data_IF_552938992869
#
_entry.id   IF_552938992869
#
_cell.length_a   1.000
_cell.length_b   1.000
_cell.length_c   1.000
_cell.angle_alpha   90.00
_cell.angle_beta   90.00
_cell.angle_gamma   90.00
#
_symmetry.space_group_name_H-M   'P 1'
#
loop_
_entity.id
_entity.type
_entity.pdbx_description
1 polymer ?
#
# COMPACT_ATOMS: atom_id res chain seq x y z
N UNK A 1 -11.92 10.90 12.76
CA UNK A 1 -11.28 9.36 12.03
C UNK A 1 -11.23 8.62 13.45
N UNK A 2 -11.30 7.17 13.48
CA UNK A 2 -10.37 6.07 13.83
C UNK A 2 -9.29 5.39 12.80
N UNK A 3 -7.79 5.34 13.96
CA UNK A 3 -7.23 4.74 13.20
C UNK A 3 -6.68 3.38 14.01
N UNK A 4 -7.10 2.13 13.78
CA UNK A 4 -6.51 0.82 14.45
C UNK A 4 -5.28 0.50 14.03
N UNK A 5 -4.18 0.81 14.92
CA UNK A 5 -2.93 0.51 14.47
C UNK A 5 -1.78 1.64 14.73
N UNK A 6 -0.89 2.05 15.79
CA UNK A 6 -0.23 3.04 15.59
C UNK A 6 0.85 2.94 15.34
N UNK A 7 1.34 1.73 14.19
CA UNK A 7 2.36 1.70 13.86
C UNK A 7 3.17 2.84 12.66
N UNK A 8 4.13 2.40 12.16
CA UNK A 8 4.69 3.95 11.09
C UNK A 8 4.10 4.04 10.60
N UNK A 9 2.84 3.54 9.93
CA UNK A 9 1.93 4.19 8.81
C UNK A 9 0.70 4.39 9.65
N UNK A 10 -0.16 3.78 10.20
CA UNK A 10 -1.15 4.02 11.10
C UNK A 10 -0.45 5.74 12.34
N UNK A 11 0.30 5.52 12.74
CA UNK A 11 0.99 6.94 13.37
C UNK A 11 0.94 8.39 12.15
N UNK A 12 1.77 7.71 11.70
CA UNK A 12 1.95 8.84 10.52
C UNK A 12 0.58 9.42 9.83
N UNK A 13 -0.31 8.80 9.71
CA UNK A 13 -2.32 9.04 8.74
C UNK A 13 -2.46 10.22 10.12
N UNK A 14 -2.42 9.56 11.54
CA UNK A 14 -3.02 9.82 12.51
C UNK A 14 -2.14 11.18 12.67
N UNK A 15 -1.00 11.61 12.24
CA UNK A 15 0.14 12.99 12.30
C UNK A 15 -0.56 14.44 11.38
N UNK A 16 -0.60 13.19 10.06
CA UNK A 16 -0.62 13.88 9.08
C UNK A 16 -2.21 14.28 8.77
N UNK A 17 -3.27 13.82 9.04
CA UNK A 17 -4.76 13.92 9.27
C UNK A 17 -4.96 14.90 10.23
N UNK A 18 -4.54 14.89 12.10
CA UNK A 18 -4.44 15.79 12.44
C UNK A 18 -3.64 17.14 12.21
N UNK A 19 -2.84 17.02 10.99
CA UNK A 19 -2.16 18.85 10.43
C UNK A 19 -3.25 18.92 9.47
N UNK A 20 -4.13 18.02 9.20
CA UNK A 20 -5.19 18.64 8.02
C UNK A 20 -6.48 19.08 8.88
N UNK A 21 -6.82 19.43 9.95
CA UNK A 21 -7.76 19.82 11.06
C UNK A 21 -8.54 18.21 11.03
N UNK A 22 -8.46 17.22 10.76
CA UNK A 22 -9.29 15.91 11.64
C UNK A 22 -9.21 15.64 13.01
N UNK A 23 -10.23 15.33 13.17
CA UNK A 23 -10.21 15.12 14.60
C UNK A 23 -9.75 13.55 14.76
N UNK A 24 -9.33 13.09 14.98
CA UNK A 24 -9.03 11.87 15.04
C UNK A 24 -8.31 11.24 16.55
N UNK A 25 -8.69 9.97 16.61
CA UNK A 25 -7.91 8.91 17.46
C UNK A 25 -8.08 7.52 17.17
N UNK A 26 -7.12 6.78 17.95
CA UNK A 26 -6.71 5.61 18.13
C UNK A 26 -6.60 4.96 18.83
N UNK A 27 -6.68 3.24 17.80
CA UNK A 27 -6.32 2.08 18.62
C UNK A 27 -4.85 1.66 18.65
N UNK A 28 -3.77 0.67 19.88
CA UNK A 28 -3.15 0.09 19.64
C UNK A 28 -3.12 -1.19 20.39
N UNK A 29 -2.49 -2.23 20.09
CA UNK A 29 -2.64 -3.22 20.68
C UNK A 29 -1.46 -2.97 22.08
N UNK A 30 -0.33 -2.28 21.49
CA UNK A 30 1.02 -1.93 22.53
C UNK A 30 0.53 -0.87 23.29
N UNK A 31 0.84 -1.13 24.90
CA UNK A 31 0.91 -0.13 25.89
C UNK A 31 1.72 0.88 25.50
N UNK A 32 3.22 0.68 25.35
CA UNK A 32 3.88 1.42 24.80
C UNK A 32 3.76 2.47 23.94
N UNK A 33 3.05 1.78 22.64
CA UNK A 33 2.69 2.86 21.66
C UNK A 33 1.32 3.64 22.45
N UNK A 34 0.29 3.55 22.69
CA UNK A 34 -0.68 4.04 23.52
C UNK A 34 0.12 5.49 24.09
N UNK A 35 1.28 4.72 24.99
CA UNK A 35 2.08 5.84 25.80
C UNK A 35 2.53 6.73 25.11
N UNK A 36 3.01 6.29 24.13
CA UNK A 36 4.54 7.01 23.18
C UNK A 36 3.09 8.34 21.91
N UNK A 37 2.04 8.00 22.16
CA UNK A 37 1.15 8.36 21.07
C UNK A 37 0.56 9.82 22.25
N UNK A 38 -0.15 9.00 23.52
CA UNK A 38 -0.51 10.35 24.35
C UNK A 38 0.56 11.10 24.90
N UNK A 39 1.87 10.76 25.25
CA UNK A 39 2.86 11.29 25.50
C UNK A 39 2.82 12.68 23.87
N UNK A 40 3.08 12.51 22.75
CA UNK A 40 3.42 13.53 21.31
C UNK A 40 1.58 13.87 21.72
N UNK A 41 0.64 14.07 22.59
CA UNK A 41 -0.47 14.80 22.74
C UNK A 41 -2.04 14.12 21.91
N UNK A 42 -1.49 13.00 20.80
CA UNK A 42 -2.62 12.24 20.66
C UNK A 42 -3.80 11.37 21.23
N UNK A 43 -4.68 11.41 20.81
CA UNK A 43 -5.89 10.71 21.68
C UNK A 43 -5.96 8.71 21.27
N UNK A 44 -5.35 8.04 22.01
CA UNK A 44 -5.50 6.67 21.92
C UNK A 44 -5.62 5.85 23.12
N UNK A 45 -6.13 4.79 22.54
CA UNK A 45 -6.90 3.56 23.89
C UNK A 45 -6.04 2.51 23.46
N UNK A 46 -5.57 1.71 24.45
CA UNK A 46 -5.42 0.21 24.34
C UNK A 46 -6.75 -0.64 24.32
N UNK A 47 -8.11 0.03 24.80
CA UNK A 47 -9.28 -0.54 24.36
C UNK A 47 -9.78 -0.12 23.15
N UNK A 48 -10.01 -1.97 22.34
CA UNK A 48 -10.36 -1.93 21.26
C UNK A 48 -11.82 -1.70 21.22
N UNK A 49 -12.80 -1.86 22.00
CA UNK A 49 -14.44 -1.73 22.54
C UNK A 49 -14.60 0.00 22.64
N UNK A 50 -13.84 0.53 23.36
CA UNK A 50 -14.10 2.08 23.66
C UNK A 50 -13.62 3.01 22.44
N UNK A 51 -12.57 2.41 21.33
CA UNK A 51 -12.24 2.71 20.16
C UNK A 51 -13.67 2.80 19.26
N UNK A 52 -14.03 1.04 18.98
CA UNK A 52 -14.76 1.00 18.22
C UNK A 52 -16.08 1.71 18.94
N UNK A 53 -17.24 1.76 19.84
CA UNK A 53 -17.91 2.46 20.19
C UNK A 53 -18.20 3.65 19.94
N UNK A 54 -16.76 4.72 19.75
CA UNK A 54 -16.99 6.30 19.87
C UNK A 54 -16.81 6.04 18.56
N UNK A 55 -16.32 5.14 17.47
CA UNK A 55 -16.25 5.15 15.99
C UNK A 55 -17.42 5.64 15.41
N UNK A 56 -18.29 4.50 16.28
CA UNK A 56 -19.79 4.03 15.86
C UNK A 56 -20.65 5.47 16.03
N UNK A 57 -20.45 6.31 17.42
CA UNK A 57 -21.64 7.12 17.87
C UNK A 57 -21.11 8.48 16.91
N UNK A 58 -19.59 8.52 16.17
CA UNK A 58 -19.21 9.31 15.50
C UNK A 58 -19.53 9.03 13.91
N UNK A 59 -19.73 8.20 13.28
CA UNK A 59 -19.50 7.61 12.01
C UNK A 59 -18.51 7.79 11.77
N UNK A 60 -17.27 7.86 11.75
CA UNK A 60 -16.16 8.15 11.96
C UNK A 60 -15.63 6.98 10.74
N UNK A 61 -14.75 7.21 9.43
CA UNK A 61 -14.16 6.62 9.28
C UNK A 61 -12.71 5.90 9.71
N UNK A 62 -13.30 4.65 9.53
CA UNK A 62 -11.78 3.62 10.56
C UNK A 62 -10.90 2.97 9.49
N UNK A 63 -9.51 3.88 9.70
CA UNK A 63 -8.36 3.40 9.13
C UNK A 63 -7.78 2.17 9.33
N UNK A 64 -7.63 0.45 8.99
CA UNK A 64 -7.03 -0.52 9.59
C UNK A 64 -5.66 -0.43 9.06
N UNK A 65 -4.81 -0.20 9.94
CA UNK A 65 -2.95 0.15 9.51
C UNK A 65 -2.89 -1.38 10.64
N UNK A 66 -2.93 -2.49 10.70
CA UNK A 66 -2.19 -3.35 11.61
C UNK A 66 -1.79 -4.59 10.17
N UNK A 67 -1.42 -5.20 10.58
CA UNK A 67 -0.69 -6.69 9.81
C UNK A 67 -2.01 -7.82 9.33
N UNK A 68 -1.71 -8.04 7.81
CA UNK A 68 -2.48 -9.42 7.63
C UNK A 68 -3.29 -9.88 8.91
N UNK A 69 -2.46 -10.53 9.64
CA UNK A 69 -2.93 -11.79 10.58
C UNK A 69 -3.58 -11.28 11.70
N UNK A 70 -4.20 -9.93 11.60
CA UNK A 70 -4.77 -9.21 13.01
C UNK A 70 -6.24 -8.58 12.49
N UNK A 71 -6.73 -9.20 10.84
CA UNK A 71 -7.22 -8.53 10.49
C UNK A 71 -8.89 -9.26 10.70
N UNK A 72 -8.58 -10.76 10.41
CA UNK A 72 -9.87 -11.39 10.68
C UNK A 72 -10.47 -10.49 12.12
N UNK A 73 -9.78 -11.26 13.09
CA UNK A 73 -10.31 -10.52 14.95
C UNK A 73 -10.86 -9.21 14.59
N UNK A 74 -10.04 -8.20 13.75
CA UNK A 74 -10.63 -7.05 14.24
C UNK A 74 -12.17 -6.91 13.32
N UNK A 75 -11.96 -7.52 12.02
CA UNK A 75 -13.23 -7.28 11.33
C UNK A 75 -14.57 -7.61 12.36
N UNK A 76 -14.20 -8.67 12.79
CA UNK A 76 -15.44 -9.46 13.68
C UNK A 76 -15.77 -8.40 14.58
N UNK A 77 -15.06 -7.48 15.25
CA UNK A 77 -15.08 -6.68 16.26
C UNK A 77 -16.03 -5.60 15.56
N UNK A 78 -15.82 -4.73 14.42
CA UNK A 78 -16.05 -3.92 13.88
C UNK A 78 -17.52 -4.04 13.32
N UNK A 79 -17.86 -5.89 12.90
CA UNK A 79 -19.18 -6.06 12.66
C UNK A 79 -19.86 -6.22 13.25
N UNK A 80 -19.95 -6.42 14.70
CA UNK A 80 -20.58 -6.27 15.67
C UNK A 80 -20.63 -4.82 16.46
N UNK A 81 -19.45 -3.84 16.28
CA UNK A 81 -19.33 -2.46 17.23
C UNK A 81 -19.73 -1.51 16.26
N UNK A 82 -19.10 -1.27 15.50
CA UNK A 82 -19.41 -0.75 14.12
C UNK A 82 -19.59 -0.68 12.83
N UNK A 83 -20.85 -1.44 12.25
CA UNK A 83 -21.29 -2.16 11.07
C UNK A 83 -21.26 -1.16 9.90
N UNK A 84 -21.66 0.05 10.74
CA UNK A 84 -21.96 1.15 9.43
C UNK A 84 -21.16 2.26 9.61
N UNK A 85 -19.64 1.75 10.21
CA UNK A 85 -18.88 3.15 9.79
C UNK A 85 -18.07 2.69 8.21
N UNK A 86 -17.82 3.82 7.91
CA UNK A 86 -16.92 3.73 6.53
C UNK A 86 -15.42 2.96 6.70
N UNK A 87 -15.00 2.55 6.29
CA UNK A 87 -13.55 1.74 5.92
C UNK A 87 -12.49 2.05 5.05
N UNK A 88 -11.13 1.63 5.57
CA UNK A 88 -10.37 1.70 4.73
C UNK A 88 -8.92 0.92 5.29
N UNK A 89 -8.22 0.31 4.26
CA UNK A 89 -6.92 0.26 4.95
C UNK A 89 -5.39 0.63 4.32
N UNK A 90 -4.43 0.19 4.94
CA UNK A 90 -3.10 0.80 4.35
C UNK A 90 -2.02 -0.43 3.98
N UNK A 91 -2.45 -1.69 4.02
CA UNK A 91 -1.60 -2.92 3.68
C UNK A 91 -1.40 -3.10 2.10
N UNK A 92 0.07 -3.47 2.40
CA UNK A 92 0.49 -3.73 1.10
C UNK A 92 -0.61 -4.65 -0.12
N UNK A 93 -1.13 -5.60 0.12
CA UNK A 93 -2.01 -6.32 -0.83
C UNK A 93 -3.63 -5.79 -0.83
N UNK A 94 -4.53 -6.06 -1.58
CA UNK A 94 -5.27 -5.06 -1.92
C UNK A 94 -6.62 -6.43 -1.96
N UNK A 95 -6.82 -7.44 -2.50
CA UNK A 95 -7.49 -8.67 -3.07
C UNK A 95 -7.47 -9.08 -1.73
N UNK A 96 -6.57 -9.72 -0.90
CA UNK A 96 -6.26 -10.55 0.13
C UNK A 96 -7.39 -9.49 1.38
N UNK A 97 -7.07 -8.14 1.71
CA UNK A 97 -8.30 -7.46 2.24
C UNK A 97 -9.72 -8.07 2.17
N UNK A 98 -10.03 -7.10 0.42
CA UNK A 98 -11.18 -7.35 0.06
C UNK A 98 -11.79 -8.72 0.49
N UNK A 99 -11.33 -9.85 0.34
CA UNK A 99 -11.84 -11.14 0.95
C UNK A 99 -12.18 -11.21 2.17
N UNK A 100 -11.35 -10.58 3.31
CA UNK A 100 -11.24 -10.70 4.64
C UNK A 100 -12.49 -9.49 4.91
N UNK A 101 -12.44 -8.27 4.40
CA UNK A 101 -13.68 -7.40 4.43
C UNK A 101 -15.02 -7.89 4.32
N UNK A 102 -14.80 -8.56 3.03
CA UNK A 102 -16.19 -9.60 2.66
C UNK A 102 -16.93 -10.72 3.29
N UNK A 103 -15.93 -11.42 3.66
CA UNK A 103 -16.42 -12.72 4.77
C UNK A 103 -16.19 -12.20 6.49
N UNK A 104 -16.46 -10.69 6.35
CA UNK A 104 -17.07 -10.09 7.97
C UNK A 104 -18.35 -9.30 7.52
N UNK A 105 -18.68 -8.90 6.01
CA UNK A 105 -19.87 -8.64 5.92
C UNK A 105 -20.00 -7.04 5.93
N UNK A 106 -18.63 -6.69 5.57
CA UNK A 106 -18.43 -5.00 5.75
C UNK A 106 -17.93 -4.48 4.46
N UNK A 107 -18.18 -5.48 3.40
CA UNK A 107 -17.86 -5.18 2.06
C UNK A 107 -18.12 -3.41 1.45
N UNK A 108 -19.69 -3.11 1.41
CA UNK A 108 -20.48 -1.99 1.19
C UNK A 108 -20.06 -0.68 1.74
N UNK A 109 -18.86 -0.81 2.43
CA UNK A 109 -18.53 -0.02 3.42
C UNK A 109 -16.97 0.40 3.20
N UNK A 110 -16.13 -0.44 2.75
CA UNK A 110 -15.14 -0.86 2.41
C UNK A 110 -14.50 -0.13 1.34
N UNK A 111 -13.31 0.96 1.17
CA UNK A 111 -12.78 1.10 0.03
C UNK A 111 -10.73 0.95 0.49
N UNK A 112 -10.65 0.19 -0.18
CA UNK A 112 -9.05 -0.82 -0.68
C UNK A 112 -8.10 1.21 -0.31
N UNK A 113 -7.16 0.85 0.37
CA UNK A 113 -5.91 1.97 0.67
C UNK A 113 -4.90 1.07 0.35
N UNK A 114 -3.47 1.65 -0.38
CA UNK A 114 -1.84 1.82 -0.24
C UNK A 114 -1.31 2.84 -0.09
N UNK A 115 -0.96 3.71 0.14
CA UNK A 115 0.04 4.51 0.92
C UNK A 115 1.74 3.25 0.58
N UNK A 116 2.13 4.32 -1.38
CA UNK A 116 3.26 3.31 -1.69
C UNK A 116 4.24 4.10 -0.85
N UNK A 117 4.51 3.80 0.55
CA UNK A 117 5.92 4.50 0.87
C UNK A 117 5.86 3.87 2.64
N UNK A 118 7.18 4.27 2.84
CA UNK A 118 7.52 2.78 3.78
C UNK A 118 9.24 3.48 4.37
N UNK A 119 9.32 3.14 5.34
CA UNK A 119 10.87 3.20 5.87
C UNK A 119 11.23 1.79 6.88
N UNK A 120 12.72 1.62 6.85
CA UNK A 120 13.12 0.21 7.64
C UNK A 120 12.98 0.72 9.20
N UNK A 121 12.26 1.23 9.93
CA UNK A 121 11.80 1.73 11.18
C UNK A 121 10.38 1.24 11.55
N UNK A 122 9.66 0.79 12.23
CA UNK A 122 8.59 0.31 12.47
C UNK A 122 8.26 1.20 13.79
N UNK A 123 6.97 0.74 14.19
CA UNK A 123 6.41 1.99 15.37
C UNK A 123 5.62 3.22 15.23
N UNK A 124 5.44 3.39 16.75
CA UNK A 124 4.71 5.12 17.03
C UNK A 124 6.12 6.00 16.33
N UNK A 125 7.44 5.90 16.91
CA UNK A 125 8.29 6.66 16.96
C UNK A 125 8.90 6.60 16.09
N UNK A 126 8.55 6.31 14.55
CA UNK A 126 9.17 5.97 12.92
C UNK A 126 7.99 7.02 12.62
N UNK A 127 6.77 7.09 12.76
CA UNK A 127 5.78 7.99 12.46
C UNK A 127 6.07 9.02 12.01
N UNK A 128 5.73 10.12 10.30
CA UNK A 128 6.47 10.99 10.41
C UNK A 128 5.15 11.96 10.02
N UNK A 129 4.89 12.99 9.99
CA UNK A 129 3.93 13.79 9.42
C UNK A 129 3.71 13.77 8.12
N UNK A 130 4.71 14.24 7.25
CA UNK A 130 5.37 14.20 6.09
C UNK A 130 5.85 12.93 5.37
N UNK A 131 5.03 11.74 5.75
CA UNK A 131 5.66 10.43 4.97
C UNK A 131 4.97 10.19 3.73
N UNK A 132 4.01 10.99 3.41
CA UNK A 132 3.12 10.01 2.52
C UNK A 132 3.59 11.79 1.50
N UNK A 133 4.29 12.64 1.58
CA UNK A 133 4.48 13.79 1.15
C UNK A 133 4.89 13.36 -0.59
N UNK A 134 4.08 13.42 -1.55
CA UNK A 134 4.32 13.24 -3.09
C UNK A 134 4.48 11.57 -2.93
N UNK A 135 4.22 10.80 -2.29
CA UNK A 135 4.07 9.60 -2.68
C UNK A 135 2.79 8.82 -3.25
N UNK A 136 2.53 8.06 -4.27
CA UNK A 136 1.45 7.35 -4.43
C UNK A 136 0.47 6.77 -3.56
N UNK A 137 -0.91 7.26 -3.40
CA UNK A 137 -1.57 5.98 -2.06
C UNK A 137 -2.71 5.52 -3.40
N UNK A 138 -2.51 4.59 -3.36
CA UNK A 138 -3.91 3.72 -4.66
C UNK A 138 -4.99 3.74 -3.42
N UNK A 139 -5.90 4.17 -4.03
CA UNK A 139 -7.66 3.98 -3.67
C UNK A 139 -8.14 3.05 -4.81
N UNK A 140 -8.70 1.73 -4.10
CA UNK A 140 -9.19 1.11 -5.16
C UNK A 140 -10.65 1.35 -5.50
N UNK A 141 -10.92 1.09 -6.75
CA UNK A 141 -11.75 1.27 -7.29
C UNK A 141 -12.85 0.14 -7.91
N UNK A 142 -13.42 -1.19 -6.95
CA UNK A 142 -13.91 -2.14 -7.24
C UNK A 142 -15.67 -1.87 -7.23
N UNK A 143 -16.36 -2.86 -8.00
CA UNK A 143 -17.59 -2.52 -9.05
C UNK A 143 -18.76 -2.03 -7.42
N UNK A 144 -18.34 -2.54 -6.45
CA UNK A 144 -18.74 -2.54 -4.74
C UNK A 144 -18.99 -1.17 -4.59
N UNK A 145 -17.22 -0.12 -4.48
CA UNK A 145 -16.82 0.92 -3.55
C UNK A 145 -18.16 2.09 -3.99
N UNK A 146 -18.72 2.48 -3.04
CA UNK A 146 -19.60 3.14 -2.35
C UNK A 146 -18.77 4.45 -2.73
N UNK A 147 -19.37 5.82 -3.85
CA UNK A 147 -18.58 6.69 -4.14
C UNK A 147 -18.61 7.88 -2.79
N UNK A 148 -19.13 7.77 -1.75
CA UNK A 148 -19.24 8.77 -0.88
C UNK A 148 -17.80 8.22 -0.03
N UNK A 149 -17.85 7.26 0.22
CA UNK A 149 -16.66 6.44 1.07
C UNK A 149 -15.34 6.48 0.02
N UNK A 150 -15.59 6.02 -1.04
CA UNK A 150 -14.60 6.49 -1.99
C UNK A 150 -14.02 7.98 -2.17
N UNK A 151 -14.75 9.05 -1.92
CA UNK A 151 -14.49 10.82 -2.02
C UNK A 151 -13.78 10.77 -0.36
N UNK A 152 -14.12 10.22 0.69
CA UNK A 152 -13.57 10.51 1.75
C UNK A 152 -11.85 9.96 1.93
N UNK A 153 -11.78 8.49 1.43
CA UNK A 153 -10.71 7.77 1.35
C UNK A 153 -9.38 8.45 0.13
N UNK A 154 -10.25 8.85 -0.28
CA UNK A 154 -9.21 9.85 -1.53
C UNK A 154 -9.07 11.31 -1.21
N UNK A 155 -10.01 12.18 -0.18
CA UNK A 155 -9.59 13.15 0.56
C UNK A 155 -8.83 12.84 1.11
N UNK A 156 -8.87 12.09 2.04
CA UNK A 156 -7.97 11.63 3.54
C UNK A 156 -5.81 11.18 2.45
N UNK A 157 -6.04 10.67 1.15
CA UNK A 157 -4.93 10.61 1.01
C UNK A 157 -4.17 11.69 0.41
N UNK A 158 -5.26 12.59 -0.41
CA UNK A 158 -4.60 14.05 -0.41
C UNK A 158 -4.38 14.64 0.46
N UNK A 159 -5.25 15.10 1.81
CA UNK A 159 -4.65 16.38 2.87
C UNK A 159 -3.45 15.32 3.58
N UNK A 160 -3.36 14.23 3.46
CA UNK A 160 -1.97 13.46 3.76
C UNK A 160 -0.78 13.88 3.12
N UNK A 161 -0.78 14.40 2.21
CA UNK A 161 0.17 14.87 0.97
C UNK A 161 0.17 14.12 -0.02
N UNK A 162 -0.24 13.21 0.18
CA UNK A 162 -0.17 12.00 -1.15
C UNK A 162 -0.82 12.31 -2.86
N UNK A 163 -0.21 11.57 -3.96
CA UNK A 163 -0.84 11.58 -4.68
C UNK A 163 -1.91 10.47 -4.83
N UNK A 164 -2.97 10.35 -5.73
CA UNK A 164 -3.98 9.19 -5.48
C UNK A 164 -3.77 8.65 -6.85
N UNK A 165 -3.53 7.53 -7.03
CA UNK A 165 -3.79 6.40 -7.84
C UNK A 165 -5.02 5.32 -8.01
N UNK A 166 -6.09 5.50 -8.62
CA UNK A 166 -7.09 4.82 -8.80
C UNK A 166 -6.49 3.62 -9.55
N UNK A 167 -7.26 2.64 -9.03
CA UNK A 167 -7.02 1.37 -9.57
C UNK A 167 -8.00 0.15 -8.62
N UNK A 168 -8.08 -1.14 -9.63
CA UNK A 168 -9.01 -1.79 -8.90
C UNK A 168 -7.76 -2.90 -8.07
N UNK A 169 -8.34 -3.49 -7.56
CA UNK A 169 -7.65 -4.40 -6.28
C UNK A 169 -6.65 -5.75 -7.09
N UNK A 170 -6.99 -6.01 -8.06
CA UNK A 170 -6.46 -7.29 -8.54
C UNK A 170 -5.04 -6.46 -9.65
N UNK A 171 -5.64 -5.58 -9.99
CA UNK A 171 -4.28 -4.63 -10.87
C UNK A 171 -3.39 -4.27 -10.03
N UNK A 172 -3.89 -3.80 -8.55
CA UNK A 172 -2.65 -3.20 -8.04
C UNK A 172 -1.92 -4.48 -7.19
N UNK A 173 -2.67 -5.57 -7.55
CA UNK A 173 -1.65 -6.34 -6.72
C UNK A 173 -1.00 -7.06 -7.16
N UNK A 174 -1.26 -7.35 -8.64
CA UNK A 174 -0.38 -8.00 -10.11
C UNK A 174 0.74 -6.34 -10.44
N UNK A 175 0.45 -5.28 -9.77
CA UNK A 175 1.62 -4.01 -10.52
C UNK A 175 2.41 -4.27 -9.28
N UNK A 176 1.73 -4.30 -7.63
CA UNK A 176 2.66 -4.21 -6.51
C UNK A 176 3.59 -5.75 -6.52
N UNK A 177 3.00 -7.19 -7.37
CA UNK A 177 3.73 -7.67 -7.33
C UNK A 177 5.25 -8.05 -8.08
N UNK A 178 4.85 -6.68 -9.36
CA UNK A 178 6.02 -6.60 -10.27
C UNK A 178 7.25 -5.72 -10.15
N UNK A 179 6.63 -4.49 -8.73
CA UNK A 179 7.68 -3.28 -8.65
C UNK A 179 7.78 -3.59 -7.02
N UNK A 180 7.33 -4.31 -6.42
CA UNK A 180 7.37 -4.23 -4.93
C UNK A 180 8.22 -6.43 -4.36
N UNK A 181 7.14 -6.76 -4.88
CA UNK A 181 7.36 -8.19 -4.19
C UNK A 181 8.66 -8.93 -4.92
N UNK A 182 8.14 -8.71 -6.32
CA UNK A 182 9.21 -9.35 -6.89
C UNK A 182 10.82 -9.31 -6.37
N UNK A 183 11.10 -7.34 -6.53
CA UNK A 183 12.33 -7.02 -6.28
C UNK A 183 12.80 -7.60 -4.74
N UNK A 184 12.20 -7.68 -3.95
CA UNK A 184 12.21 -8.70 -2.83
C UNK A 184 13.23 -9.64 -2.79
N UNK A 185 12.12 -10.55 -3.29
CA UNK A 185 12.90 -11.98 -3.41
C UNK A 185 14.02 -12.26 -4.40
N UNK A 186 14.34 -10.74 -5.50
CA UNK A 186 15.68 -11.07 -6.14
C UNK A 186 16.69 -10.50 -5.33
N UNK A 187 16.35 -9.51 -4.25
CA UNK A 187 17.17 -8.80 -3.58
C UNK A 187 17.86 -10.11 -2.35
N UNK A 188 16.56 -10.85 -1.88
CA UNK A 188 17.37 -11.78 -1.17
C UNK A 188 18.16 -12.72 -2.25
N UNK A 189 17.60 -13.30 -3.04
CA UNK A 189 18.02 -14.54 -3.73
C UNK A 189 19.98 -13.73 -4.59
N UNK A 190 19.96 -12.37 -4.48
CA UNK A 190 21.20 -12.04 -5.10
C UNK A 190 22.60 -11.88 -3.86
N UNK A 191 21.35 -11.35 -2.60
CA UNK A 191 22.27 -11.68 -1.15
C UNK A 191 23.32 -12.84 -0.80
N UNK A 192 22.07 -14.36 -1.32
CA UNK A 192 22.10 -15.61 -0.82
C UNK A 192 23.37 -16.19 -1.93
N UNK A 193 23.59 -15.40 -3.24
CA UNK A 193 24.16 -16.20 -3.76
C UNK A 193 26.11 -15.15 -3.89
N UNK A 194 25.86 -14.26 -3.43
CA UNK A 194 27.11 -13.47 -3.26
C UNK A 194 27.28 -13.83 -1.71
N UNK A 195 26.87 -14.75 -0.84
CA UNK A 195 27.50 -14.63 -0.13
C UNK A 195 27.99 -16.53 0.12
N UNK A 196 27.76 -17.04 -0.66
CA UNK A 196 28.44 -18.21 -1.19
C UNK A 196 29.75 -17.87 -2.08
N UNK A 197 30.15 -16.70 -2.29
CA UNK A 197 31.21 -16.70 -3.25
C UNK A 197 32.62 -15.80 -2.14
N UNK A 198 33.53 -16.49 -1.28
CA UNK A 198 34.41 -15.68 -0.46
C UNK A 198 34.32 -14.40 -0.48
N UNK A 199 35.13 -14.06 -1.95
CA UNK A 199 35.41 -12.63 -1.85
C UNK A 199 34.76 -11.86 -2.20
N UNK A 200 33.24 -12.29 -2.44
CA UNK A 200 32.38 -11.03 -2.93
C UNK A 200 31.72 -9.71 -1.70
N UNK A 201 32.07 -10.55 -0.43
CA UNK A 201 31.54 -9.54 -0.05
C UNK A 201 32.97 -8.03 0.35
N UNK A 202 34.22 -8.64 0.30
CA UNK A 202 35.24 -7.64 0.13
C UNK A 202 35.27 -7.06 -0.87
N UNK A 203 34.63 -7.22 -2.15
CA UNK A 203 34.66 -6.28 -3.31
C UNK A 203 33.63 -5.60 -3.25
N UNK A 204 32.17 -5.91 -2.96
CA UNK A 204 31.22 -5.31 -2.53
C UNK A 204 31.20 -3.94 -2.54
N UNK A 205 30.21 -3.37 -3.69
CA UNK A 205 30.50 -2.04 -3.86
C UNK A 205 28.54 -1.07 -4.45
N UNK A 206 28.68 -0.41 -5.20
CA UNK A 206 27.61 0.43 -5.52
C UNK A 206 26.55 -0.66 -5.70
N UNK A 207 26.79 -1.40 -6.82
CA UNK A 207 25.55 -2.02 -7.91
C UNK A 207 25.41 -3.19 -6.53
N UNK A 208 25.89 -4.15 -6.25
CA UNK A 208 25.57 -4.69 -5.12
C UNK A 208 24.67 -4.04 -3.92
N UNK A 209 25.12 -3.33 -3.46
CA UNK A 209 24.26 -2.39 -1.98
C UNK A 209 23.08 -2.17 -2.88
N UNK A 210 23.03 -1.32 -4.04
CA UNK A 210 21.57 -1.30 -4.53
C UNK A 210 20.32 -2.09 -4.62
N UNK A 211 21.85 -3.47 -5.38
CA UNK A 211 20.25 -4.44 -5.86
C UNK A 211 20.00 -5.14 -4.62
N UNK A 212 20.70 -5.06 -3.63
CA UNK A 212 20.54 -6.05 -1.88
C UNK A 212 19.67 -5.00 -1.00
N UNK A 213 19.51 -4.10 -1.24
CA UNK A 213 18.92 -2.78 -0.74
C UNK A 213 17.83 -2.85 0.51
N UNK A 214 17.01 -3.88 -0.60
CA UNK A 214 15.61 -4.13 0.08
C UNK A 214 15.61 -5.29 0.94
N UNK A 215 16.70 -5.95 0.83
CA UNK A 215 16.93 -7.38 1.89
C UNK A 215 17.47 -7.25 3.16
N UNK A 216 17.64 -6.09 3.52
CA UNK A 216 17.62 -5.49 4.91
C UNK A 216 15.98 -5.19 5.67
N UNK A 217 15.15 -5.68 5.07
CA UNK A 217 13.79 -5.65 5.68
C UNK A 217 13.16 -6.62 6.01
N UNK A 218 12.75 -6.78 7.30
CA UNK A 218 12.30 -7.61 8.26
C UNK A 218 11.97 -8.91 7.60
N UNK A 219 12.19 -9.98 7.67
CA UNK A 219 11.60 -11.70 7.49
C UNK A 219 9.90 -11.48 6.74
N UNK A 220 9.91 -11.28 8.89
CA UNK A 220 8.25 -11.05 8.75
C UNK A 220 7.23 -10.45 7.58
N UNK A 221 8.04 -9.54 7.85
CA UNK A 221 7.12 -8.51 7.04
C UNK A 221 7.19 -8.99 5.39
N UNK A 222 8.49 -9.36 4.54
CA UNK A 222 8.63 -10.04 3.72
C UNK A 222 7.91 -10.95 3.15
N UNK A 223 7.62 -11.68 4.02
CA UNK A 223 6.83 -12.77 4.03
C UNK A 223 5.19 -12.55 3.73
N UNK A 224 5.06 -12.27 4.51
CA UNK A 224 3.38 -11.38 4.77
C UNK A 224 3.06 -11.14 3.31
N UNK A 225 3.89 -9.89 2.95
CA UNK A 225 3.53 -9.08 1.66
C UNK A 225 3.65 -10.24 0.28
N UNK A 226 4.42 -11.26 0.29
CA UNK A 226 4.54 -11.84 -0.49
C UNK A 226 3.92 -13.08 -0.91
N UNK A 227 3.61 -13.95 0.72
CA UNK A 227 2.68 -15.12 0.50
C UNK A 227 0.99 -14.33 0.35
N UNK A 228 0.62 -12.99 1.09
CA UNK A 228 -0.33 -13.07 0.98
C UNK A 228 -0.92 -12.68 -0.54
N UNK A 229 0.01 -12.30 -1.56
CA UNK A 229 0.07 -12.04 -3.00
C UNK A 229 0.52 -13.22 -3.43
N UNK A 230 0.42 -14.67 -3.49
CA UNK A 230 1.16 -15.16 -4.00
C UNK A 230 0.54 -15.43 -5.52
N UNK A 231 -0.53 -15.57 -5.77
CA UNK A 231 -1.30 -15.45 -6.87
C UNK A 231 -0.48 -14.86 -7.47
N UNK A 232 -0.36 -13.39 -7.34
CA UNK A 232 0.07 -12.36 -8.40
C UNK A 232 1.98 -12.64 -8.21
N UNK A 233 2.64 -12.91 -7.34
CA UNK A 233 3.66 -13.40 -7.49
C UNK A 233 4.37 -14.23 -8.05
N UNK A 234 3.48 -15.44 -7.74
CA UNK A 234 4.19 -16.64 -8.54
C UNK A 234 4.31 -16.22 -10.12
N UNK A 235 3.43 -15.95 -11.08
CA UNK A 235 3.24 -15.76 -12.37
C UNK A 235 4.88 -14.26 -13.02
N UNK A 236 4.99 -13.50 -12.17
CA UNK A 236 6.20 -12.67 -12.08
C UNK A 236 7.49 -13.52 -11.55
N UNK A 237 7.63 -14.06 -10.68
CA UNK A 237 8.73 -15.31 -10.70
C UNK A 237 9.01 -16.06 -11.76
N UNK A 238 8.51 -16.50 -12.26
CA UNK A 238 8.34 -17.59 -13.64
C UNK A 238 8.33 -16.68 -14.72
N UNK A 239 8.33 -15.44 -14.76
CA UNK A 239 8.68 -14.62 -16.04
C UNK A 239 10.09 -14.46 -15.64
N UNK A 240 10.86 -13.98 -14.47
CA UNK A 240 11.74 -13.57 -14.48
C UNK A 240 12.37 -14.91 -14.32
N UNK A 241 12.73 -16.19 -14.13
CA UNK A 241 13.16 -17.30 -14.28
C UNK A 241 13.41 -16.99 -16.02
N UNK A 242 12.54 -17.55 -17.01
CA UNK A 242 12.55 -17.50 -17.88
C UNK A 242 13.46 -16.62 -18.56
N UNK A 243 13.24 -14.87 -17.98
CA UNK A 243 14.54 -13.90 -18.87
C UNK A 243 15.96 -14.92 -18.33
N UNK A 244 15.98 -14.92 -17.15
CA UNK A 244 17.30 -15.47 -17.01
C UNK A 244 17.62 -16.76 -17.58
N UNK A 245 16.55 -17.67 -17.91
CA UNK A 245 17.21 -19.20 -18.38
C UNK A 245 17.34 -18.86 -19.96
N UNK A 246 17.24 -17.59 -20.55
CA UNK A 246 17.15 -17.16 -22.04
C UNK A 246 18.83 -16.77 -22.14
N UNK A 247 19.26 -16.04 -21.21
CA UNK A 247 20.07 -14.97 -21.12
C UNK A 247 21.70 -16.07 -20.98
N UNK A 248 21.46 -16.57 -19.78
CA UNK A 248 22.13 -17.88 -19.70
C UNK A 248 22.32 -18.59 -20.87
N UNK A 249 21.44 -19.48 -21.08
CA UNK A 249 21.58 -20.07 -22.66
C UNK A 249 22.35 -19.35 -23.52
N UNK A 250 22.02 -17.82 -24.15
CA UNK A 250 22.71 -17.34 -24.62
C UNK A 250 23.93 -16.86 -24.27
N UNK A 251 24.20 -16.45 -22.89
CA UNK A 251 25.45 -16.84 -22.26
C UNK A 251 26.74 -17.79 -22.16
N UNK A 252 26.54 -19.09 -22.31
CA UNK A 252 26.40 -20.17 -22.51
C UNK A 252 27.42 -20.85 -23.84
N UNK A 253 26.36 -20.08 -24.54
CA UNK A 253 26.79 -20.50 -26.31
C UNK A 253 27.31 -19.65 -27.29
N UNK A 254 27.29 -18.11 -27.00
CA UNK A 254 27.60 -17.38 -27.57
C UNK A 254 28.16 -15.97 -27.23
N UNK A 255 28.25 -16.36 -25.71
CA UNK A 255 29.10 -15.63 -24.64
C UNK A 255 28.48 -13.44 -24.51
N UNK A 256 26.96 -13.89 -24.69
CA UNK A 256 25.98 -12.68 -24.54
C UNK A 256 25.05 -12.67 -24.00
N UNK A 257 24.71 -11.55 -23.46
CA UNK A 257 23.73 -11.02 -22.63
C UNK A 257 23.02 -9.89 -23.46
N UNK A 258 23.09 -9.96 -24.61
CA UNK A 258 22.69 -8.49 -25.16
C UNK A 258 21.26 -8.30 -24.94
N UNK A 259 20.35 -9.11 -25.37
CA UNK A 259 19.10 -9.04 -25.37
C UNK A 259 18.28 -8.56 -24.44
N UNK A 260 18.90 -9.46 -23.25
CA UNK A 260 18.26 -8.89 -21.36
C UNK A 260 18.42 -7.68 -21.44
N UNK A 261 20.09 -7.26 -21.58
CA UNK A 261 20.16 -6.04 -21.39
C UNK A 261 19.77 -4.45 -22.04
N UNK A 262 19.77 -4.73 -23.67
CA UNK A 262 19.01 -4.07 -24.17
C UNK A 262 17.69 -3.93 -23.90
N UNK A 263 16.84 -5.03 -23.86
CA UNK A 263 15.48 -4.97 -23.41
C UNK A 263 15.55 -4.37 -22.11
N UNK A 264 16.14 -4.53 -21.03
CA UNK A 264 16.36 -4.14 -19.57
C UNK A 264 16.47 -2.57 -19.74
N UNK A 265 17.45 -1.94 -20.22
CA UNK A 265 18.06 -0.33 -20.53
C UNK A 265 16.65 0.37 -21.14
N UNK A 266 15.52 -0.18 -22.27
CA UNK A 266 14.73 0.17 -22.78
C UNK A 266 13.82 0.35 -21.93
N UNK A 267 13.18 -0.69 -21.14
CA UNK A 267 12.22 -0.63 -20.23
C UNK A 267 12.52 0.53 -18.80
N UNK A 268 13.80 0.71 -18.82
CA UNK A 268 14.22 1.85 -17.42
C UNK A 268 13.73 3.17 -18.36
N UNK A 269 14.40 3.10 -19.84
CA UNK A 269 14.40 4.64 -20.19
C UNK A 269 13.07 4.99 -19.68
N UNK A 270 12.11 3.97 -20.55
CA UNK A 270 10.75 4.00 -20.56
C UNK A 270 10.21 4.60 -18.82
N UNK A 271 10.58 4.20 -17.87
CA UNK A 271 10.31 4.43 -16.73
C UNK A 271 10.66 5.58 -16.65
N UNK A 272 12.03 6.07 -16.69
CA UNK A 272 12.52 7.47 -16.45
C UNK A 272 11.88 8.72 -17.05
N UNK A 273 11.16 8.07 -18.15
CA UNK A 273 10.06 9.13 -18.95
C UNK A 273 8.89 8.98 -18.98
N UNK A 274 8.45 8.40 -17.84
CA UNK A 274 6.92 8.42 -17.73
C UNK A 274 6.21 8.87 -16.62
N UNK A 275 5.39 9.96 -17.80
CA UNK A 275 4.89 10.65 -17.40
C UNK A 275 3.30 10.25 -16.40
N UNK A 276 3.00 11.23 -15.36
CA UNK A 276 2.10 10.87 -14.52
C UNK A 276 0.43 12.42 -14.82
N UNK A 277 -0.09 12.09 -16.00
CA UNK A 277 -1.07 13.31 -16.19
C UNK A 277 -2.02 12.92 -15.06
N UNK A 278 -2.94 14.48 -14.61
CA UNK A 278 -3.69 14.63 -13.92
C UNK A 278 -5.26 14.38 -14.57
N UNK A 279 -5.71 13.65 -13.69
CA UNK A 279 -7.34 13.19 -14.02
C UNK A 279 -7.96 14.06 -13.22
N UNK A 280 -8.69 14.66 -14.28
CA UNK A 280 -9.65 15.91 -13.75
C UNK A 280 -10.92 15.93 -14.50
N UNK A 281 -11.48 15.01 -15.10
CA UNK A 281 -12.71 15.12 -15.87
C UNK A 281 -13.82 13.39 -15.31
N UNK A 282 -13.41 13.18 -14.32
CA UNK A 282 -14.24 12.02 -14.02
C UNK A 282 -14.85 12.60 -12.84
N UNK A 283 -16.12 12.04 -12.59
CA UNK A 283 -17.60 12.55 -11.90
C UNK A 283 -17.44 11.50 -10.77
N UNK A 284 -17.39 11.12 -9.83
CA UNK A 284 -17.34 10.28 -8.88
C UNK A 284 -19.08 10.44 -8.56
N UNK A 285 -19.53 9.08 -8.72
CA UNK A 285 -21.03 8.57 -8.18
C UNK A 285 -21.97 8.88 -9.25
N UNK A 286 -21.14 8.99 -11.08
CA UNK A 286 -21.65 9.10 -12.21
C UNK A 286 -21.85 7.53 -12.76
N UNK A 287 -22.44 7.21 -14.17
CA UNK A 287 -22.56 6.34 -14.78
C UNK A 287 -20.92 5.92 -14.86
N UNK A 288 -20.21 4.55 -14.94
CA UNK A 288 -19.14 4.05 -14.86
C UNK A 288 -17.75 4.64 -14.64
N UNK A 289 -17.90 5.48 -13.65
CA UNK A 289 -16.98 6.22 -12.75
C UNK A 289 -16.21 5.51 -12.57
N UNK A 290 -16.15 4.51 -12.10
CA UNK A 290 -15.37 3.22 -11.31
C UNK A 290 -14.14 2.69 -12.56
N UNK A 291 -15.00 2.75 -13.61
CA UNK A 291 -14.51 2.24 -14.63
C UNK A 291 -13.81 3.49 -15.64
N UNK A 292 -14.10 4.42 -15.73
CA UNK A 292 -13.28 5.83 -15.98
C UNK A 292 -11.77 5.72 -15.52
N UNK A 293 -12.14 5.91 -13.74
CA UNK A 293 -10.87 6.06 -13.12
C UNK A 293 -9.84 4.82 -13.06
N UNK A 294 -10.36 3.56 -12.93
CA UNK A 294 -9.63 2.44 -13.33
C UNK A 294 -8.67 2.66 -14.77
N UNK A 295 -9.38 2.40 -15.96
CA UNK A 295 -8.75 2.88 -16.60
C UNK A 295 -7.68 4.21 -17.10
N UNK A 296 -8.14 5.43 -16.83
CA UNK A 296 -7.23 6.88 -16.33
C UNK A 296 -5.94 6.24 -15.22
N UNK A 297 -6.32 5.16 -14.17
CA UNK A 297 -5.01 4.73 -13.63
C UNK A 297 -3.82 3.76 -14.32
N UNK A 298 -5.11 2.53 -15.22
CA UNK A 298 -3.85 2.21 -16.13
C UNK A 298 -3.21 3.00 -17.04
N UNK A 299 -3.75 4.04 -17.63
CA UNK A 299 -2.75 4.86 -18.52
C UNK A 299 -1.51 5.56 -17.59
N UNK A 300 -1.64 5.74 -16.41
CA UNK A 300 -0.70 6.23 -15.56
C UNK A 300 -1.45 7.52 -14.89
N UNK A 301 -2.64 8.00 -14.86
CA UNK A 301 -2.93 8.61 -14.53
C UNK A 301 -3.30 9.36 -12.91
N UNK A 302 -3.12 10.08 -12.01
CA UNK A 302 -3.00 10.13 -10.44
C UNK A 302 -3.86 11.68 -10.65
N UNK A 303 -4.76 11.48 -9.24
CA UNK A 303 -5.13 12.60 -8.48
C UNK A 303 -4.79 13.47 -7.72
N UNK A 304 -4.47 14.90 -7.65
CA UNK A 304 -3.61 15.73 -7.12
C UNK A 304 -4.58 16.65 -6.24
N UNK A 305 -5.88 16.99 -7.13
CA UNK A 305 -6.84 17.68 -6.52
C UNK A 305 -8.46 16.82 -5.75
N UNK A 306 -9.27 17.50 -5.17
CA UNK A 306 -10.52 16.88 -5.02
C UNK A 306 -11.46 16.41 -6.22
N UNK A 307 -11.68 15.56 -6.84
CA UNK A 307 -12.48 15.60 -7.83
C UNK A 307 -13.95 15.62 -8.10
N UNK A 308 -14.74 15.92 -8.66
CA UNK A 308 -16.41 16.55 -8.66
C UNK A 308 -16.82 15.33 -8.50
N UNK A 309 -18.34 15.45 -7.25
CA UNK A 309 -19.08 14.30 -6.92
C UNK A 309 -20.56 14.79 -7.22
N UNK A 310 -21.35 13.86 -7.46
CA UNK A 310 -22.84 14.51 -7.70
C UNK A 310 -23.48 14.35 -6.35
N UNK A 311 -22.78 14.35 -5.13
CA UNK A 311 -23.21 14.24 -4.06
C UNK A 311 -22.79 16.04 -3.67
N UNK A 312 -21.93 16.41 -3.75
CA UNK A 312 -21.25 17.97 -3.63
C UNK A 312 -22.06 18.72 -4.31
N UNK A 313 -22.77 19.76 -3.38
CA UNK A 313 -24.08 20.98 -3.89
C UNK A 313 -22.97 21.75 -4.69
N UNK A 314 -23.18 22.30 -5.88
CA UNK A 314 -22.80 23.22 -6.75
C UNK A 314 -22.37 24.41 -5.67
#
# INVERSE_FOLDING_TARGET
MCVLGLGLIGGSIMRAAAAADYEVFGYNRSVEGVQAARFDGFDATTDLSEALTRAAELGALIVLAVPMPALPSLLAYIAEMAPDCPLTDVTSVKSAVLDEVSAAGLRDRFVGGHPMTGTAHSGWAAGHVRLFSGAPWVVSVDDHVDPAVWTQVMTLALDCGSVVVPARSDEHDAAAAAISHLPHLLAESLAVTAAEVPLAFALAAGSFRDGTRVAVTAPDLVRAMCEANAGQVLPMVDRFIELLTNARESLAHNNSVAELVEAGHAARTRYDSFSRPEIVTVFVGAENWREELAAAGRAGGVIRSALPSLDTPR
#
